data_IF_134113381871
#
_entry.id   IF_134113381871
#
_cell.length_a   1.000
_cell.length_b   1.000
_cell.length_c   1.000
_cell.angle_alpha   90.00
_cell.angle_beta   90.00
_cell.angle_gamma   90.00
#
_symmetry.space_group_name_H-M   'P 1'
#
loop_
_entity.id
_entity.type
_entity.pdbx_description
1 polymer ?
#
# COMPACT_ATOMS: atom_id res chain seq x y z
N UNK A 1 -4.35 -39.10 13.67
CA UNK A 1 -3.58 -37.77 14.08
C UNK A 1 -2.48 -37.11 13.60
N UNK A 2 -2.17 -36.00 13.62
CA UNK A 2 -0.56 -35.53 12.48
C UNK A 2 0.18 -35.47 13.15
N UNK A 3 0.89 -36.03 12.03
CA UNK A 3 2.89 -35.99 12.50
C UNK A 3 3.44 -35.52 12.50
N UNK A 4 3.37 -33.78 11.72
CA UNK A 4 4.02 -32.65 11.48
C UNK A 4 2.79 -31.69 11.56
N UNK A 5 2.66 -30.62 11.69
CA UNK A 5 2.18 -29.73 11.25
C UNK A 5 3.02 -27.81 11.39
N UNK A 6 3.23 -27.44 10.37
CA UNK A 6 4.23 -26.50 9.82
C UNK A 6 3.33 -25.30 9.34
N UNK A 7 2.36 -25.59 8.48
CA UNK A 7 1.26 -24.07 8.74
C UNK A 7 0.85 -23.83 10.11
N UNK A 8 0.58 -22.86 10.34
CA UNK A 8 -0.18 -21.86 11.22
C UNK A 8 -1.68 -21.46 11.16
N UNK A 9 -2.54 -21.75 11.33
CA UNK A 9 -3.85 -21.22 10.73
C UNK A 9 -4.41 -19.87 12.00
N UNK A 10 -5.34 -18.98 11.30
CA UNK A 10 -5.56 -17.96 12.74
C UNK A 10 -5.86 -16.86 11.62
N UNK A 11 -6.38 -15.94 12.31
CA UNK A 11 -6.62 -14.64 11.47
C UNK A 11 -5.46 -13.54 11.78
N UNK A 12 -5.46 -12.98 10.20
CA UNK A 12 -4.24 -12.04 10.33
C UNK A 12 -4.66 -10.75 10.05
N UNK A 13 -4.27 -9.20 10.17
CA UNK A 13 -4.91 -7.71 10.40
C UNK A 13 -3.22 -7.20 9.88
N UNK A 14 -3.19 -6.33 8.64
CA UNK A 14 -2.40 -5.56 8.25
C UNK A 14 -2.45 -4.33 8.09
N UNK A 15 -1.99 -2.92 8.65
CA UNK A 15 -2.33 -1.48 8.41
C UNK A 15 -1.13 -0.92 8.37
N UNK A 16 -1.09 0.07 6.78
CA UNK A 16 -0.30 0.40 6.59
C UNK A 16 -0.41 1.67 5.91
N UNK A 17 0.02 3.07 6.72
CA UNK A 17 -0.57 4.50 6.33
C UNK A 17 0.21 5.12 5.37
N UNK A 18 -0.48 5.54 4.39
CA UNK A 18 0.12 5.99 3.42
C UNK A 18 -0.48 7.48 2.79
N UNK A 19 0.27 8.35 2.37
CA UNK A 19 -0.14 9.91 2.48
C UNK A 19 -0.25 9.72 0.70
N UNK A 20 -1.18 10.67 0.05
CA UNK A 20 -1.24 10.97 -1.34
C UNK A 20 -2.00 10.16 -1.92
N UNK A 21 -2.52 9.40 -1.59
CA UNK A 21 -3.60 8.41 -2.45
C UNK A 21 -4.90 8.84 -2.91
N UNK A 22 -4.88 8.01 -4.31
CA UNK A 22 -6.55 8.41 -4.84
C UNK A 22 -7.04 7.30 -4.36
N UNK A 23 -8.11 7.41 -3.56
CA UNK A 23 -8.55 6.04 -2.93
C UNK A 23 -9.70 5.70 -3.75
N UNK A 24 -10.34 6.38 -4.51
CA UNK A 24 -11.36 5.89 -5.67
C UNK A 24 -11.17 4.84 -6.71
N UNK A 25 -9.46 5.06 -6.68
CA UNK A 25 -9.13 4.17 -7.91
C UNK A 25 -7.80 3.02 -7.06
N UNK A 26 -8.05 2.86 -5.59
CA UNK A 26 -7.47 1.78 -4.95
C UNK A 26 -8.04 0.08 -5.91
N UNK A 27 -7.42 -0.66 -6.37
CA UNK A 27 -7.23 -2.07 -6.60
C UNK A 27 -6.36 -2.88 -6.26
N UNK A 28 -7.16 -4.31 -6.00
CA UNK A 28 -6.22 -4.99 -5.46
C UNK A 28 -6.71 -7.03 -6.68
N UNK A 29 -5.75 -7.42 -6.33
CA UNK A 29 -5.64 -8.46 -7.45
C UNK A 29 -5.07 -9.74 -6.55
N UNK A 30 -5.73 -10.54 -6.34
CA UNK A 30 -4.92 -12.33 -5.55
C UNK A 30 -5.28 -13.43 -6.59
N UNK A 31 -3.53 -13.20 -6.85
CA UNK A 31 -3.54 -14.56 -7.77
C UNK A 31 -2.34 -15.03 -6.94
N UNK A 32 -2.39 -17.02 -7.39
CA UNK A 32 -1.56 -17.33 -7.05
C UNK A 32 -1.05 -17.48 -5.55
N UNK A 33 -1.71 -17.07 -4.78
CA UNK A 33 -1.57 -17.17 -2.98
C UNK A 33 -0.53 -16.02 -2.84
N UNK A 34 -0.75 -15.05 -3.84
CA UNK A 34 -0.57 -13.77 -3.13
C UNK A 34 -1.16 -12.26 -3.53
N UNK A 35 -1.13 -11.37 -2.35
CA UNK A 35 -2.51 -10.09 -2.87
C UNK A 35 -1.59 -8.93 -3.09
N UNK A 36 -2.22 -8.71 -4.46
CA UNK A 36 -1.02 -7.37 -4.37
C UNK A 36 -2.49 -6.11 -4.74
N UNK A 37 -1.49 -4.50 -3.74
CA UNK A 37 -3.01 -3.66 -3.57
C UNK A 37 -2.02 -2.87 -4.36
N UNK A 38 -2.54 -2.39 -5.05
CA UNK A 38 -2.35 -0.98 -6.73
C UNK A 38 -3.12 0.22 -5.86
N UNK A 39 -1.71 1.07 -5.49
CA UNK A 39 -2.57 2.83 -4.94
C UNK A 39 -2.06 3.87 -5.20
N UNK A 40 -2.94 4.07 -6.57
CA UNK A 40 -2.38 5.17 -7.23
C UNK A 40 -2.22 6.04 -6.23
N UNK A 41 -1.08 7.22 -6.63
CA UNK A 41 -0.90 8.12 -6.11
C UNK A 41 -1.85 9.60 -6.61
N UNK A 42 -1.79 10.65 -5.78
CA UNK A 42 -2.70 11.73 -5.93
C UNK A 42 -1.83 12.68 -7.47
N UNK A 43 -1.94 13.18 -8.68
CA UNK A 43 -0.95 13.97 -9.42
C UNK A 43 -0.91 14.90 -8.15
N UNK A 44 0.53 14.93 -7.99
CA UNK A 44 1.10 16.62 -7.64
C UNK A 44 1.15 17.80 -8.57
N UNK A 45 -0.19 18.43 -8.20
CA UNK A 45 0.11 19.70 -8.42
C UNK A 45 1.57 20.20 -8.46
N UNK A 46 2.14 20.50 -9.66
CA UNK A 46 3.66 20.95 -9.47
C UNK A 46 3.86 22.00 -8.58
N UNK A 47 4.34 21.68 -7.74
CA UNK A 47 4.80 22.54 -6.33
C UNK A 47 5.53 24.02 -6.94
N UNK A 48 5.02 24.66 -7.78
CA UNK A 48 5.97 26.45 -8.44
C UNK A 48 7.00 26.36 -7.05
N UNK A 49 8.58 26.13 -7.38
CA UNK A 49 9.48 25.64 -6.76
C UNK A 49 9.78 27.36 -5.88
N UNK A 50 9.02 27.92 -4.92
CA UNK A 50 9.49 29.25 -4.52
C UNK A 50 10.52 28.97 -3.83
N UNK A 51 11.87 29.55 -4.34
CA UNK A 51 13.46 30.02 -4.43
C UNK A 51 13.35 31.04 -3.51
N UNK A 52 13.22 30.84 -2.31
CA UNK A 52 13.80 32.15 -1.32
C UNK A 52 15.14 31.89 -1.24
N UNK A 53 15.67 33.43 -1.75
CA UNK A 53 16.87 33.56 -1.79
C UNK A 53 17.43 34.46 -0.20
N UNK A 54 18.54 34.73 0.10
CA UNK A 54 19.13 34.77 1.44
C UNK A 54 20.12 35.90 0.81
N UNK A 55 20.10 37.46 1.38
CA UNK A 55 20.94 37.99 1.12
C UNK A 55 22.28 37.81 2.66
#
# INVERSE_FOLDING_TARGET
>A
TYIRKERSIGSVTRRFNFKQVEEENVRANYKDGVLTIELPKLKEEKSSKTTINIE
#
